data_IF_248207409605
#
_entry.id   IF_248207409605
#
_cell.length_a   1.000
_cell.length_b   1.000
_cell.length_c   1.000
_cell.angle_alpha   90.00
_cell.angle_beta   90.00
_cell.angle_gamma   90.00
#
_symmetry.space_group_name_H-M   'P 1'
#
loop_
_entity.id
_entity.type
_entity.pdbx_description
1 polymer ?
#
# COMPACT_ATOMS: atom_id res chain seq x y z
N UNK A 1 29.19 9.11 41.50
CA UNK A 1 30.10 9.09 40.18
C UNK A 1 29.87 7.09 39.33
N UNK A 2 28.82 7.13 38.65
CA UNK A 2 28.38 6.05 38.15
C UNK A 2 27.88 6.47 36.58
N UNK A 3 28.70 6.31 35.22
CA UNK A 3 28.77 6.94 34.00
C UNK A 3 29.18 5.65 33.12
N UNK A 4 30.57 4.96 33.27
CA UNK A 4 30.92 3.86 32.65
C UNK A 4 30.52 2.85 31.90
N UNK A 5 29.00 2.34 32.83
CA UNK A 5 28.16 1.30 32.08
C UNK A 5 27.17 1.48 30.68
N UNK A 6 26.66 3.03 30.94
CA UNK A 6 25.43 3.57 29.81
C UNK A 6 26.91 3.58 28.72
N UNK A 7 27.69 4.64 29.18
CA UNK A 7 28.48 5.36 27.90
C UNK A 7 29.01 3.69 27.05
N UNK A 8 29.58 2.72 27.80
CA UNK A 8 30.00 1.73 26.65
C UNK A 8 28.98 1.15 26.01
N UNK A 9 27.85 0.72 26.54
CA UNK A 9 26.85 0.15 25.80
C UNK A 9 26.36 1.17 24.86
N UNK A 10 25.91 2.33 24.95
CA UNK A 10 25.71 3.19 24.01
C UNK A 10 26.83 3.09 22.56
N UNK A 11 27.85 3.30 23.42
CA UNK A 11 29.10 2.82 22.34
C UNK A 11 29.17 1.63 21.02
N UNK A 12 28.58 0.77 21.84
CA UNK A 12 28.53 -0.29 21.05
C UNK A 12 26.99 -0.99 20.23
N UNK A 13 26.11 -0.34 20.40
CA UNK A 13 24.73 0.27 20.05
C UNK A 13 24.91 0.93 19.24
N UNK A 14 25.77 2.45 18.78
CA UNK A 14 26.65 2.96 18.30
C UNK A 14 27.20 2.42 16.91
N UNK A 15 27.90 1.32 17.22
CA UNK A 15 29.01 1.13 16.36
C UNK A 15 28.10 0.01 15.47
N UNK A 16 27.42 -0.76 15.98
CA UNK A 16 26.38 -1.72 15.10
C UNK A 16 25.33 -0.68 13.71
N UNK A 17 24.99 0.24 14.91
CA UNK A 17 24.27 1.12 14.14
C UNK A 17 25.35 1.58 12.35
N UNK A 18 26.39 1.75 12.87
CA UNK A 18 27.59 2.07 11.34
C UNK A 18 27.77 0.98 10.83
N UNK A 19 28.44 -0.28 11.42
CA UNK A 19 28.39 -1.60 10.41
C UNK A 19 27.10 -1.97 9.91
N UNK A 20 25.74 -1.85 10.15
CA UNK A 20 25.16 -2.36 9.35
C UNK A 20 24.75 -1.10 8.31
N UNK A 21 24.57 -0.11 8.55
CA UNK A 21 24.34 1.34 7.45
C UNK A 21 25.47 1.38 6.00
N UNK A 22 26.97 0.84 6.92
CA UNK A 22 27.84 0.46 5.99
C UNK A 22 27.71 -0.60 5.10
N UNK A 23 26.76 -2.00 5.82
CA UNK A 23 26.48 -2.61 4.81
C UNK A 23 25.77 -2.74 4.08
N UNK A 24 24.40 -2.06 4.44
CA UNK A 24 23.65 -1.19 3.34
C UNK A 24 23.79 -0.63 2.00
N UNK A 25 24.99 0.03 2.15
CA UNK A 25 25.11 0.75 1.18
C UNK A 25 25.71 0.38 0.28
N UNK A 26 26.71 -1.04 0.01
CA UNK A 26 26.82 -1.67 -0.64
C UNK A 26 26.20 -3.07 -1.17
N UNK A 27 25.20 -2.55 -0.52
CA UNK A 27 23.95 -3.98 -0.56
C UNK A 27 22.76 -3.16 -1.43
N UNK A 28 22.91 -2.63 -1.98
CA UNK A 28 21.56 -1.82 -3.04
C UNK A 28 20.63 -1.12 -1.85
N UNK A 29 20.96 -0.77 -0.46
CA UNK A 29 20.75 -0.01 0.51
C UNK A 29 19.39 -0.77 1.10
N UNK A 30 19.17 -1.95 0.83
CA UNK A 30 18.33 -2.89 1.10
C UNK A 30 18.88 -4.39 1.86
N UNK A 31 19.01 -5.72 2.85
CA UNK A 31 19.22 -6.63 2.74
C UNK A 31 17.96 -7.64 3.88
N UNK A 32 18.05 -8.59 4.00
CA UNK A 32 18.14 -9.57 4.71
C UNK A 32 18.38 -9.38 6.22
N UNK A 33 17.40 -9.92 7.02
CA UNK A 33 18.51 -10.06 8.60
C UNK A 33 19.39 -11.04 8.80
N UNK A 34 19.16 -12.16 7.55
CA UNK A 34 20.03 -13.64 7.46
C UNK A 34 21.33 -12.95 7.06
N UNK A 35 21.16 -12.22 6.02
CA UNK A 35 22.77 -11.81 4.86
C UNK A 35 23.52 -10.77 6.32
N UNK A 36 22.57 -9.89 6.80
CA UNK A 36 23.63 -9.29 7.88
C UNK A 36 23.53 -9.88 8.71
N UNK A 37 23.18 -11.03 9.53
CA UNK A 37 24.01 -11.76 10.56
C UNK A 37 25.36 -12.76 10.00
N UNK A 38 24.85 -13.29 8.22
CA UNK A 38 26.20 -13.44 7.79
C UNK A 38 27.23 -12.28 7.31
N UNK A 39 27.14 -11.84 7.39
CA UNK A 39 27.89 -10.71 6.53
C UNK A 39 28.45 -9.22 7.84
N UNK A 40 27.99 -9.30 8.99
CA UNK A 40 28.63 -8.73 9.70
C UNK A 40 28.83 -9.19 11.18
N UNK A 41 29.69 -8.94 12.27
CA UNK A 41 29.97 -8.94 13.45
C UNK A 41 28.97 -8.46 14.17
N UNK A 42 27.89 -7.65 13.49
CA UNK A 42 26.82 -7.59 14.44
C UNK A 42 26.29 -8.59 15.37
N UNK A 43 25.46 -8.21 16.37
CA UNK A 43 25.33 -9.89 17.29
C UNK A 43 23.98 -9.73 16.83
N UNK A 44 23.06 -10.80 16.74
CA UNK A 44 21.73 -11.49 16.22
C UNK A 44 20.47 -10.86 17.21
N UNK A 45 21.33 -10.52 18.49
CA UNK A 45 19.83 -9.80 19.11
C UNK A 45 19.64 -8.72 18.65
N UNK A 46 20.48 -7.46 18.53
CA UNK A 46 20.47 -6.46 17.81
C UNK A 46 20.03 -6.43 16.24
N UNK A 47 20.37 -7.11 15.71
CA UNK A 47 19.58 -7.44 14.30
C UNK A 47 18.21 -7.81 14.08
N UNK A 48 17.71 -8.77 15.10
CA UNK A 48 16.50 -8.83 15.45
C UNK A 48 15.61 -7.39 16.08
N UNK A 49 15.93 -7.02 16.55
CA UNK A 49 15.07 -5.63 17.16
C UNK A 49 15.51 -4.39 16.23
N UNK A 50 16.51 -4.78 15.23
CA UNK A 50 16.82 -3.07 14.39
C UNK A 50 15.76 -2.43 14.00
N UNK A 51 14.30 -3.14 13.74
CA UNK A 51 13.46 -2.46 13.30
C UNK A 51 12.76 -1.19 14.58
N UNK A 52 13.19 -1.33 15.90
CA UNK A 52 12.73 -0.43 17.58
C UNK A 52 13.99 0.55 17.44
N UNK A 53 14.99 0.64 16.36
CA UNK A 53 15.71 1.63 16.04
C UNK A 53 15.32 3.12 15.42
N UNK A 54 15.63 4.17 16.14
CA UNK A 54 15.19 5.23 15.13
C UNK A 54 15.94 5.48 14.06
N UNK A 55 16.87 4.39 13.22
CA UNK A 55 17.96 4.43 12.10
C UNK A 55 17.08 3.38 10.87
N UNK A 56 16.45 2.45 11.15
CA UNK A 56 16.47 1.19 10.55
C UNK A 56 14.46 1.27 10.28
N UNK A 57 14.46 0.92 9.00
CA UNK A 57 13.24 0.33 8.83
C UNK A 57 13.18 -1.15 8.32
N UNK A 58 12.38 -1.60 8.95
CA UNK A 58 12.01 -3.24 8.51
C UNK A 58 10.72 -3.52 7.58
N UNK A 59 10.61 -4.71 6.49
CA UNK A 59 9.55 -4.83 5.04
C UNK A 59 8.04 -4.71 6.29
N UNK A 60 7.46 -4.60 5.01
CA UNK A 60 5.95 -4.74 5.71
C UNK A 60 5.39 -6.20 5.49
N UNK A 61 6.00 -6.20 4.32
CA UNK A 61 5.26 -7.91 3.88
C UNK A 61 5.97 -8.83 4.07
N UNK A 62 7.44 -8.93 3.92
CA UNK A 62 8.12 -9.76 4.67
C UNK A 62 8.33 -10.28 6.03
N UNK A 63 7.41 -9.66 6.96
CA UNK A 63 7.21 -10.47 8.56
C UNK A 63 8.76 -9.36 9.28
N UNK A 64 9.27 -8.46 8.05
CA UNK A 64 10.18 -7.64 9.13
C UNK A 64 11.66 -8.29 8.39
N UNK A 65 11.82 -9.20 7.94
CA UNK A 65 13.14 -9.55 7.64
C UNK A 65 13.77 -8.74 6.80
N UNK A 66 13.38 -8.10 5.56
CA UNK A 66 14.43 -6.61 5.24
C UNK A 66 14.60 -5.72 5.80
N UNK A 67 15.68 -4.97 5.56
CA UNK A 67 16.16 -3.94 6.99
C UNK A 67 16.35 -3.16 5.41
N UNK A 68 16.35 -1.55 5.92
CA UNK A 68 16.65 -0.24 5.43
C UNK A 68 16.80 0.64 5.79
N UNK A 69 18.30 1.36 5.45
CA UNK A 69 18.41 2.76 6.25
C UNK A 69 17.06 3.61 6.07
N UNK A 70 16.40 4.12 7.64
CA UNK A 70 15.51 5.11 6.95
C UNK A 70 15.67 6.65 6.32
N UNK A 71 17.46 6.92 6.19
CA UNK A 71 18.04 8.13 5.16
C UNK A 71 17.47 7.70 3.77
N UNK A 72 17.66 6.33 3.42
CA UNK A 72 16.70 5.65 1.89
C UNK A 72 15.79 6.09 1.68
N UNK A 73 14.66 5.44 2.70
CA UNK A 73 13.53 6.02 2.33
C UNK A 73 13.20 7.26 2.63
N UNK A 74 13.73 8.11 3.30
CA UNK A 74 13.27 9.46 3.03
C UNK A 74 13.53 9.79 1.37
N UNK A 75 14.72 9.10 0.98
CA UNK A 75 14.99 9.65 -0.67
C UNK A 75 14.07 8.94 -1.60
N UNK A 76 13.74 8.03 -1.26
CA UNK A 76 13.59 6.86 -2.27
C UNK A 76 12.17 6.65 -2.53
N UNK A 77 11.54 7.23 -1.41
CA UNK A 77 10.08 6.90 -1.25
C UNK A 77 9.28 7.58 -2.29
N UNK A 78 8.39 7.26 -2.84
CA UNK A 78 7.07 7.85 -3.57
C UNK A 78 6.70 8.75 -2.84
N UNK A 79 5.36 9.55 -3.59
CA UNK A 79 4.90 11.03 -2.75
C UNK A 79 3.77 10.26 -1.53
N UNK A 80 3.41 8.53 -2.12
CA UNK A 80 2.59 8.45 -0.77
C UNK A 80 3.50 7.52 0.36
N UNK A 81 4.62 8.14 -0.31
CA UNK A 81 5.54 7.37 1.24
C UNK A 81 6.01 6.25 1.30
N UNK A 82 5.90 5.33 0.00
CA UNK A 82 6.29 4.01 0.04
C UNK A 82 7.57 4.11 -0.92
N UNK A 83 8.45 2.62 -0.54
CA UNK A 83 9.63 2.38 -1.11
C UNK A 83 9.94 0.58 -1.26
N UNK A 84 9.82 0.52 -2.29
CA UNK A 84 10.10 -1.08 -2.98
C UNK A 84 10.97 -1.36 -3.81
N UNK A 85 12.27 -1.67 -3.14
CA UNK A 85 13.62 -2.23 -3.44
C UNK A 85 13.00 -3.98 -4.10
N UNK A 86 13.63 -4.25 -5.37
CA UNK A 86 13.75 -5.50 -5.21
C UNK A 86 14.63 -6.40 -4.41
N UNK A 87 14.35 -7.69 -4.05
CA UNK A 87 14.72 -8.53 -3.27
C UNK A 87 14.77 -10.11 -3.61
N UNK A 88 16.02 -10.94 -3.47
CA UNK A 88 15.42 -12.17 -3.68
C UNK A 88 13.87 -12.82 -3.94
N UNK A 89 12.72 -12.78 -2.69
CA UNK A 89 12.07 -13.06 -2.96
C UNK A 89 10.62 -12.21 -3.55
N UNK A 90 11.24 -11.32 -4.16
CA UNK A 90 10.27 -10.23 -5.11
C UNK A 90 10.39 -8.58 -4.80
N UNK A 91 9.59 -7.73 -4.02
CA UNK A 91 9.58 -6.86 -3.51
C UNK A 91 9.52 -6.96 -2.20
N UNK A 92 10.21 -6.27 -1.72
CA UNK A 92 10.58 -5.35 0.23
C UNK A 92 9.60 -4.66 0.23
N UNK A 93 8.60 -4.30 0.62
CA UNK A 93 7.65 -3.04 0.80
C UNK A 93 7.84 -1.98 2.28
N UNK A 94 8.72 -0.86 1.72
CA UNK A 94 8.46 -0.30 3.04
C UNK A 94 7.78 1.07 2.85
N UNK A 95 7.43 2.01 4.26
CA UNK A 95 6.79 2.61 4.47
C UNK A 95 7.23 4.11 5.43
N UNK A 96 6.98 5.10 4.90
CA UNK A 96 7.34 6.40 5.81
C UNK A 96 6.84 6.13 7.52
N UNK A 97 5.67 5.38 7.85
CA UNK A 97 4.92 5.29 8.61
C UNK A 97 5.02 4.17 9.85
N UNK A 98 6.33 3.64 9.10
CA UNK A 98 7.07 2.05 10.08
C UNK A 98 6.11 0.77 9.71
N UNK A 99 5.28 0.80 10.29
CA UNK A 99 4.24 -0.29 10.72
C UNK A 99 3.06 -0.34 9.63
N UNK A 100 2.12 -1.39 9.63
CA UNK A 100 1.51 -1.85 8.73
C UNK A 100 0.04 -1.26 8.90
N UNK A 101 -0.14 -0.94 10.13
CA UNK A 101 -0.95 -0.34 10.98
C UNK A 101 -1.35 1.03 10.97
N UNK A 102 0.27 1.72 11.05
CA UNK A 102 0.06 3.43 11.06
C UNK A 102 -0.11 3.65 9.62
N UNK A 103 0.68 2.52 8.80
CA UNK A 103 0.36 2.94 7.28
C UNK A 103 -0.77 2.82 6.43
N UNK A 104 -1.82 1.57 6.82
CA UNK A 104 -2.94 1.47 6.99
C UNK A 104 -4.20 2.91 7.13
N UNK A 105 -3.42 3.27 8.37
CA UNK A 105 -4.41 4.58 8.92
C UNK A 105 -4.32 5.92 8.03
N UNK A 106 -2.71 6.16 7.59
CA UNK A 106 -2.24 6.95 6.75
C UNK A 106 -2.74 6.92 5.57
N UNK A 107 -3.02 5.86 4.58
CA UNK A 107 -3.68 5.79 3.48
C UNK A 107 -4.86 6.16 3.47
N UNK A 108 -5.70 5.33 4.33
CA UNK A 108 -7.11 5.86 4.51
C UNK A 108 -7.35 7.42 5.34
N UNK A 109 -6.68 7.99 5.53
CA UNK A 109 -7.02 8.98 5.95
C UNK A 109 -6.35 10.32 4.86
N UNK A 110 -5.29 9.73 3.91
CA UNK A 110 -4.66 10.61 2.93
C UNK A 110 -5.11 10.55 1.60
N UNK A 111 -5.29 9.42 1.35
CA UNK A 111 -5.52 9.14 -0.14
C UNK A 111 -7.13 9.60 -0.45
N UNK A 112 -6.88 10.72 -1.52
CA UNK A 112 -8.19 11.39 -1.74
C UNK A 112 -9.50 10.60 -2.03
N UNK A 113 -9.33 9.17 -2.30
CA UNK A 113 -10.90 8.73 -2.70
C UNK A 113 -11.23 7.90 -1.33
N UNK A 114 -10.52 7.72 -0.24
CA UNK A 114 -10.25 6.76 1.33
C UNK A 114 -9.56 5.53 0.46
N UNK A 115 -9.44 4.26 1.06
CA UNK A 115 -8.73 3.12 0.83
C UNK A 115 -9.17 2.01 1.17
N UNK A 116 -9.79 1.10 -0.15
CA UNK A 116 -10.24 -0.64 -0.06
C UNK A 116 -9.31 -1.37 0.33
N UNK A 117 -9.90 -2.30 0.92
CA UNK A 117 -9.00 -3.50 1.03
C UNK A 117 -8.33 -4.19 -0.44
N UNK A 118 -8.89 -3.96 -1.24
CA UNK A 118 -7.95 -4.67 -2.15
C UNK A 118 -6.73 -3.82 -2.94
N UNK A 119 -7.17 -2.31 -2.84
CA UNK A 119 -6.27 -0.60 -3.26
C UNK A 119 -5.09 -0.94 -2.11
N UNK A 120 -5.65 -1.54 -0.52
CA UNK A 120 -4.15 -1.90 0.36
C UNK A 120 -3.69 -3.18 0.05
N UNK A 121 -4.09 -3.90 -0.32
CA UNK A 121 -3.21 -5.40 -0.62
C UNK A 121 -2.26 -4.98 -1.93
N UNK A 122 -2.96 -4.39 -2.99
CA UNK A 122 -1.90 -3.99 -3.93
C UNK A 122 -0.64 -3.29 -3.39
N UNK A 123 -0.81 -2.64 -2.28
CA UNK A 123 -0.07 -1.00 -1.70
C UNK A 123 0.75 -1.51 -0.90
N UNK A 124 0.45 -2.51 -0.14
CA UNK A 124 1.42 -3.23 1.00
C UNK A 124 1.94 -4.67 0.18
N UNK A 125 0.78 -5.31 -0.41
CA UNK A 125 2.06 -6.70 -1.14
C UNK A 125 1.62 -8.08 -0.39
N UNK A 126 0.04 -7.46 0.68
CA UNK A 126 -0.10 -8.45 1.28
C UNK A 126 -1.33 -8.02 1.95
N UNK A 127 -2.38 -9.47 2.83
CA UNK A 127 -3.44 -9.37 2.88
C UNK A 127 -3.89 -8.33 4.25
N UNK A 128 -4.30 -6.80 4.05
CA UNK A 128 -4.78 -6.03 4.85
C UNK A 128 -6.32 -5.77 5.22
N UNK A 129 -7.10 -6.49 4.86
CA UNK A 129 -8.69 -6.63 5.19
C UNK A 129 -9.06 -6.91 6.41
N UNK A 130 -8.64 -7.69 7.42
CA UNK A 130 -8.15 -8.03 8.54
C UNK A 130 -7.91 -6.69 9.35
N UNK A 131 -6.63 -6.70 9.07
CA UNK A 131 -5.50 -5.18 10.05
C UNK A 131 -6.80 -3.80 9.71
N UNK A 132 -7.54 -3.93 8.22
CA UNK A 132 -8.08 -2.77 8.20
C UNK A 132 -9.79 -2.36 8.99
N UNK A 133 -10.28 -3.64 9.10
CA UNK A 133 -11.37 -4.17 10.04
C UNK A 133 -10.87 -3.42 11.20
N UNK A 134 -10.04 -4.35 11.73
CA UNK A 134 -9.74 -3.98 13.05
C UNK A 134 -9.47 -3.07 13.23
N UNK A 135 -8.70 -1.74 12.76
CA UNK A 135 -9.11 -0.31 12.87
C UNK A 135 -10.50 0.30 12.85
N UNK A 136 -11.42 0.03 12.11
CA UNK A 136 -13.11 0.53 11.79
C UNK A 136 -13.55 0.04 13.65
N UNK A 137 -12.80 -1.28 13.56
CA UNK A 137 -13.68 -1.48 14.90
C UNK A 137 -12.96 -0.87 16.23
N UNK A 138 -11.73 -0.32 16.11
CA UNK A 138 -11.40 0.28 17.39
C UNK A 138 -11.48 1.77 16.97
N UNK A 139 -12.43 2.33 15.83
CA UNK A 139 -13.21 3.44 15.41
C UNK A 139 -11.79 4.66 15.03
N UNK A 140 -10.45 4.12 14.93
CA UNK A 140 -9.55 5.06 14.06
C UNK A 140 -9.44 5.05 12.93
N UNK A 141 -10.64 4.28 11.99
CA UNK A 141 -10.96 5.16 10.75
C UNK A 141 -12.45 4.23 10.91
N UNK A 142 -12.55 5.40 9.55
CA UNK A 142 -14.43 5.18 9.66
C UNK A 142 -14.75 4.06 8.41
N UNK A 143 -15.54 3.31 8.29
CA UNK A 143 -16.31 2.47 7.20
C UNK A 143 -17.15 2.73 6.27
N UNK A 144 -17.53 3.04 5.38
CA UNK A 144 -18.45 3.11 4.42
C UNK A 144 -18.73 1.89 3.41
N UNK A 145 -19.76 1.54 3.37
CA UNK A 145 -19.98 0.28 2.13
C UNK A 145 -20.27 1.33 0.81
N UNK A 146 -19.19 0.78 0.02
CA UNK A 146 -19.28 1.44 -1.47
C UNK A 146 -19.93 0.22 -1.89
N UNK A 147 -20.73 0.93 -3.13
CA UNK A 147 -21.08 0.33 -4.34
C UNK A 147 -20.25 -1.64 -4.42
N UNK A 148 -19.09 -0.96 -4.90
CA UNK A 148 -18.17 -2.60 -4.96
C UNK A 148 -17.38 -3.35 -3.77
N UNK A 149 -17.02 -2.45 -3.02
CA UNK A 149 -16.52 -2.78 -1.65
C UNK A 149 -15.97 -1.37 -0.62
N UNK A 150 -16.31 -2.31 0.44
CA UNK A 150 -15.80 -1.28 1.83
C UNK A 150 -15.26 -0.52 1.37
N UNK A 151 -15.09 0.85 1.90
CA UNK A 151 -14.27 1.95 1.41
C UNK A 151 -13.86 2.32 2.84
N UNK A 152 -12.56 2.67 3.37
CA UNK A 152 -12.32 2.93 4.96
C UNK A 152 -11.41 4.55 4.39
N UNK A 153 -12.41 5.36 5.79
CA UNK A 153 -11.84 7.17 5.10
C UNK A 153 -11.67 7.86 6.45
N UNK A 154 -11.31 8.74 6.45
CA UNK A 154 -11.06 9.78 7.48
C UNK A 154 -12.30 9.73 8.22
N UNK A 155 -12.02 9.97 9.71
CA UNK A 155 -12.89 9.31 11.07
C UNK A 155 -13.79 10.64 11.08
N UNK A 156 -13.18 11.99 10.29
CA UNK A 156 -14.06 13.19 10.61
C UNK A 156 -15.05 13.30 9.36
N UNK A 157 -16.58 13.41 9.60
CA UNK A 157 -17.44 13.87 8.68
C UNK A 157 -16.94 14.28 7.24
N UNK A 158 -16.38 15.86 7.48
CA UNK A 158 -16.14 16.80 6.32
C UNK A 158 -14.84 15.99 5.35
N UNK A 159 -14.03 15.58 6.00
CA UNK A 159 -13.21 15.04 5.44
C UNK A 159 -13.14 13.53 4.66
N UNK A 160 -14.17 12.84 5.07
CA UNK A 160 -15.03 11.80 4.90
C UNK A 160 -15.97 12.14 3.19
N UNK A 161 -16.44 12.52 4.09
CA UNK A 161 -17.05 13.08 2.76
C UNK A 161 -17.10 14.08 1.42
N UNK A 162 -15.91 14.47 1.44
CA UNK A 162 -14.57 15.22 0.84
C UNK A 162 -14.04 13.75 -0.05
N UNK A 163 -13.54 12.87 0.58
CA UNK A 163 -13.33 11.33 0.19
C UNK A 163 -13.73 10.52 -0.90
N UNK A 164 -15.50 10.54 -0.18
CA UNK A 164 -16.55 9.64 -1.02
C UNK A 164 -17.15 10.50 -2.43
N UNK A 165 -16.95 11.75 -2.18
CA UNK A 165 -16.90 12.66 -3.78
C UNK A 165 -15.85 12.94 -4.32
N UNK A 166 -14.80 12.86 -4.02
CA UNK A 166 -13.58 12.17 -5.00
C UNK A 166 -13.80 10.75 -5.88
N UNK A 167 -14.21 9.55 -4.60
CA UNK A 167 -14.19 8.27 -5.03
C UNK A 167 -15.16 8.15 -6.12
N UNK A 168 -16.93 9.05 -6.00
CA UNK A 168 -17.48 8.68 -7.28
C UNK A 168 -16.85 9.47 -8.39
N UNK A 169 -15.84 10.18 -8.40
CA UNK A 169 -15.08 10.90 -9.53
C UNK A 169 -14.34 9.95 -10.63
N UNK A 170 -13.34 9.30 -9.51
CA UNK A 170 -12.40 8.39 -9.82
C UNK A 170 -12.80 7.07 -10.23
N UNK A 171 -13.85 6.94 -9.57
CA UNK A 171 -14.46 5.39 -10.09
C UNK A 171 -15.67 5.39 -9.65
N UNK A 172 -16.39 5.85 -10.80
CA UNK A 172 -18.28 6.07 -10.93
C UNK A 172 -17.99 4.76 -11.02
N UNK A 173 -19.77 4.65 -10.29
CA UNK A 173 -20.66 3.69 -10.51
C UNK A 173 -20.66 3.01 -11.60
N UNK A 174 -20.83 1.61 -11.88
CA UNK A 174 -20.74 1.00 -13.55
C UNK A 174 -22.53 1.18 -13.31
N UNK A 175 -22.78 2.63 -14.24
CA UNK A 175 -23.85 2.82 -14.92
C UNK A 175 -24.24 1.55 -15.85
N UNK A 176 -24.58 0.28 -15.21
CA UNK A 176 -25.18 -0.33 -16.19
C UNK A 176 -26.29 0.49 -17.26
N UNK A 177 -26.50 0.95 -18.22
CA UNK A 177 -27.95 1.57 -18.67
C UNK A 177 -29.04 0.53 -18.10
N UNK A 178 -29.67 1.19 -17.71
CA UNK A 178 -31.25 0.64 -17.60
C UNK A 178 -31.64 0.00 -19.12
N UNK A 179 -31.47 -1.55 -18.90
CA UNK A 179 -31.92 -2.13 -19.85
C UNK A 179 -33.19 -1.56 -20.75
N UNK A 180 -33.43 -0.52 -21.72
CA UNK A 180 -34.21 -0.07 -22.06
C UNK A 180 -35.52 -0.85 -21.89
N UNK A 181 -36.90 0.25 -21.13
CA UNK A 181 -37.81 -0.82 -20.96
C UNK A 181 -38.22 -1.48 -22.52
N UNK A 182 -38.95 -2.89 -22.51
CA UNK A 182 -39.04 -3.94 -23.81
C UNK A 182 -40.31 -2.98 -24.41
N UNK A 183 -40.30 -1.95 -25.11
CA UNK A 183 -40.82 -1.04 -25.65
C UNK A 183 -40.89 -1.18 -27.02
N UNK A 184 -42.03 -1.55 -27.80
CA UNK A 184 -42.63 -1.27 -29.39
C UNK A 184 -41.18 -2.05 -30.34
N UNK A 185 -42.32 -3.40 -30.00
CA UNK A 185 -42.27 -3.89 -31.64
C UNK A 185 -42.28 -2.89 -32.85
N UNK A 186 -40.94 -2.58 -33.57
CA UNK A 186 -41.24 -2.03 -35.09
C UNK A 186 -41.60 -2.89 -36.13
N UNK A 187 -43.30 -3.26 -36.46
CA UNK A 187 -43.39 -3.41 -37.36
C UNK A 187 -43.02 -2.91 -38.97
N UNK A 188 -42.32 -3.73 -39.08
CA UNK A 188 -41.29 -4.23 -40.96
C UNK A 188 -42.87 -3.94 -41.89
N UNK A 189 -43.58 -2.72 -42.39
CA UNK A 189 -44.33 -2.61 -42.92
C UNK A 189 -43.03 -2.03 -44.29
N UNK A 190 -43.54 -2.68 -45.92
CA UNK A 190 -43.13 -2.14 -47.05
C UNK A 190 -42.29 -1.71 -47.37
N UNK A 191 -41.48 -2.48 -47.99
CA UNK A 191 -40.08 -2.02 -48.81
C UNK A 191 -39.74 -2.72 -49.85
N UNK A 192 -40.29 -3.50 -50.68
CA UNK A 192 -39.82 -4.03 -52.10
C UNK A 192 -40.90 -3.29 -52.56
N UNK A 193 -41.00 -1.86 -53.73
CA UNK A 193 -41.19 -1.64 -54.58
C UNK A 193 -40.17 -1.08 -55.59
N UNK A 194 -39.85 -2.14 -56.85
CA UNK A 194 -39.23 -1.96 -58.10
C UNK A 194 -38.36 -1.58 -58.27
N UNK A 195 -37.34 -1.83 -58.82
CA UNK A 195 -36.57 -1.66 -59.86
C UNK A 195 -36.62 -2.62 -61.25
N UNK A 196 -36.77 -2.58 -62.18
CA UNK A 196 -37.14 -3.62 -63.87
C UNK A 196 -35.60 -3.75 -63.70
N UNK A 197 -35.33 -5.05 -64.72
CA UNK A 197 -34.66 -5.57 -65.76
C UNK A 197 -34.85 -6.42 -66.38
N UNK A 198 -35.08 -6.80 -67.61
CA UNK A 198 -35.30 -7.36 -68.71
C UNK A 198 -34.24 -8.36 -69.15
N UNK A 199 -34.55 -9.71 -68.90
CA UNK A 199 -34.29 -10.12 -70.24
C UNK A 199 -35.30 -11.69 -70.42
N UNK A 200 -36.15 -11.75 -71.27
CA UNK A 200 -36.76 -13.11 -71.90
C UNK A 200 -35.51 -13.22 -73.09
N UNK A 201 -36.05 -14.89 -73.02
CA UNK A 201 -35.38 -15.70 -74.18
C UNK A 201 -34.23 -16.96 -73.67
#
# INVERSE_FOLDING_TARGET
>A
MGTGRSDAYDNTVSSHKTTVREYLRFHDEVASKDELRAGTDVPAWYIEQIGSSNTFYTSLNHNREYVASKYIIGQRSTHDGFWRPEVDDGYAVFHRKETAKATLKYLAFNRPSGLTAPEADDLLDRRCYRPLRKLADQQEVHTVAGHNATVYTHSWPSLRDDQLAQRETDQPADVTPDDPADDGYLYRDELVATSVVHKAG
#
